data_IF_258337734244
#
_entry.id   IF_258337734244
#
_cell.length_a   1.000
_cell.length_b   1.000
_cell.length_c   1.000
_cell.angle_alpha   90.00
_cell.angle_beta   90.00
_cell.angle_gamma   90.00
#
_symmetry.space_group_name_H-M   'P 1'
#
loop_
_entity.id
_entity.type
_entity.pdbx_description
1 polymer ?
#
# COMPACT_ATOMS: atom_id res chain seq x y z
N UNK A 1 26.13 40.61 21.79
CA UNK A 1 26.48 41.47 20.32
C UNK A 1 27.15 40.35 19.46
N UNK A 2 26.42 39.92 18.22
CA UNK A 2 25.68 40.37 17.54
C UNK A 2 24.78 39.30 17.20
N UNK A 3 23.63 39.87 16.84
CA UNK A 3 22.90 40.28 16.19
C UNK A 3 22.79 40.32 14.92
N UNK A 4 21.46 40.16 14.54
CA UNK A 4 21.03 40.71 12.86
C UNK A 4 21.15 39.89 11.39
N UNK A 5 19.64 39.18 11.06
CA UNK A 5 19.25 39.18 9.97
C UNK A 5 19.68 37.36 9.64
N UNK A 6 18.87 36.65 9.47
CA UNK A 6 17.22 36.55 9.29
C UNK A 6 16.69 37.63 8.36
N UNK A 7 17.32 37.79 7.28
CA UNK A 7 17.13 38.02 5.85
C UNK A 7 16.62 37.25 4.79
N UNK A 8 14.95 37.11 5.03
CA UNK A 8 14.29 35.89 4.16
C UNK A 8 13.86 34.83 5.35
N UNK A 9 13.01 35.44 6.37
CA UNK A 9 12.64 34.15 7.04
C UNK A 9 11.08 34.78 7.30
N UNK A 10 10.60 34.56 5.80
CA UNK A 10 8.68 34.77 5.74
C UNK A 10 8.45 33.83 5.14
N UNK A 11 9.26 32.35 4.78
CA UNK A 11 8.39 31.18 3.95
C UNK A 11 7.96 30.28 5.35
N UNK A 12 7.27 30.39 5.77
CA UNK A 12 5.93 30.04 6.49
C UNK A 12 6.92 28.72 7.24
N UNK A 13 7.38 28.69 8.65
CA UNK A 13 7.74 27.70 9.48
C UNK A 13 5.84 27.06 9.58
N UNK A 14 5.72 26.68 9.15
CA UNK A 14 4.61 25.84 9.56
C UNK A 14 4.43 24.68 10.05
N UNK A 15 3.89 24.86 11.16
CA UNK A 15 4.05 23.04 12.19
C UNK A 15 2.72 22.40 12.70
N UNK A 16 1.56 23.41 12.38
CA UNK A 16 0.55 22.91 12.95
C UNK A 16 0.19 21.37 12.26
N UNK A 17 -0.55 20.58 12.94
CA UNK A 17 -1.08 19.47 12.85
C UNK A 17 -2.60 19.28 12.59
N UNK A 18 -2.75 18.72 11.37
CA UNK A 18 -4.37 18.69 11.32
C UNK A 18 -4.51 16.93 11.59
N UNK A 19 -5.10 16.52 12.86
CA UNK A 19 -5.76 14.84 13.17
C UNK A 19 -6.80 14.57 12.18
N UNK A 20 -6.85 13.86 11.43
CA UNK A 20 -8.22 13.33 10.84
C UNK A 20 -8.81 13.11 12.12
N UNK A 21 -10.71 13.47 11.88
CA UNK A 21 -11.37 12.92 12.27
C UNK A 21 -12.01 11.53 13.57
N UNK A 22 -12.42 11.56 14.75
CA UNK A 22 -12.31 10.11 15.10
C UNK A 22 -13.41 9.07 14.16
N UNK A 23 -14.16 9.90 13.64
CA UNK A 23 -14.96 8.99 12.86
C UNK A 23 -15.12 8.28 11.91
N UNK A 24 -13.69 9.36 11.22
CA UNK A 24 -12.98 9.04 9.97
C UNK A 24 -12.12 7.65 9.94
N UNK A 25 -11.23 7.48 11.55
CA UNK A 25 -10.70 6.88 12.05
C UNK A 25 -11.07 5.64 12.00
N UNK A 26 -12.47 5.57 12.53
CA UNK A 26 -13.02 4.07 13.15
C UNK A 26 -13.31 3.67 12.01
N UNK A 27 -13.58 3.67 10.33
CA UNK A 27 -13.60 2.91 9.41
C UNK A 27 -12.50 2.92 8.76
N UNK A 28 -11.44 3.44 8.63
CA UNK A 28 -10.18 3.18 7.77
C UNK A 28 -9.77 2.30 7.97
N UNK A 29 -9.57 1.79 6.64
CA UNK A 29 -8.42 0.13 6.68
C UNK A 29 -7.82 0.32 7.45
N UNK A 30 -6.15 1.39 7.32
CA UNK A 30 -5.07 1.60 8.37
C UNK A 30 -5.65 2.64 9.35
N UNK A 31 -5.47 2.38 10.18
CA UNK A 31 -6.46 3.62 11.55
C UNK A 31 -5.21 3.83 12.43
N UNK A 32 -4.08 2.86 12.52
CA UNK A 32 -2.78 2.63 13.30
C UNK A 32 -1.53 2.09 12.82
N UNK A 33 -0.52 2.03 13.84
CA UNK A 33 0.71 1.91 12.90
C UNK A 33 1.08 0.44 12.96
N UNK A 34 -0.01 -0.66 13.20
CA UNK A 34 0.23 -2.05 12.98
C UNK A 34 0.68 -2.19 11.64
N UNK A 35 0.30 -2.17 10.20
CA UNK A 35 0.96 -2.36 9.31
C UNK A 35 2.01 -2.05 8.89
N UNK A 36 2.69 -0.59 9.35
CA UNK A 36 3.95 -0.36 9.36
C UNK A 36 4.63 -1.32 10.31
N UNK A 37 4.24 -1.82 11.63
CA UNK A 37 4.99 -2.45 12.61
C UNK A 37 5.19 -4.17 11.98
N UNK A 38 4.44 -4.69 11.07
CA UNK A 38 4.31 -5.59 10.53
C UNK A 38 5.20 -5.79 9.54
N UNK A 39 5.20 -4.71 8.55
CA UNK A 39 5.66 -4.83 7.25
C UNK A 39 7.33 -4.16 7.58
N UNK A 40 7.67 -4.25 8.84
CA UNK A 40 9.33 -3.86 9.49
C UNK A 40 9.70 -4.70 9.47
N UNK A 41 8.59 -5.68 10.09
CA UNK A 41 9.16 -6.81 11.18
C UNK A 41 9.64 -7.90 9.99
N UNK A 42 8.65 -8.56 9.19
CA UNK A 42 9.08 -8.96 8.16
C UNK A 42 8.18 -8.56 7.00
N UNK A 43 8.67 -8.30 5.67
CA UNK A 43 7.97 -7.23 4.91
C UNK A 43 7.62 -8.59 3.66
N UNK A 44 8.53 -9.42 4.02
CA UNK A 44 8.21 -10.35 2.79
C UNK A 44 6.84 -11.47 3.49
N UNK A 45 6.52 -11.73 4.57
CA UNK A 45 5.52 -12.46 5.18
C UNK A 45 4.30 -11.49 4.61
N UNK A 46 4.72 -9.94 5.17
CA UNK A 46 3.88 -8.92 4.88
C UNK A 46 3.24 -8.53 3.76
N UNK A 47 4.14 -8.90 2.54
CA UNK A 47 3.51 -8.48 1.17
C UNK A 47 2.96 -10.00 0.63
N UNK A 48 3.45 -11.16 1.13
CA UNK A 48 2.77 -12.41 0.58
C UNK A 48 1.08 -12.58 1.13
N UNK A 49 0.88 -12.11 2.44
CA UNK A 49 -0.32 -11.97 3.12
C UNK A 49 -1.08 -10.97 2.25
N UNK A 50 -1.00 -9.77 1.96
CA UNK A 50 -0.99 -8.92 1.07
C UNK A 50 -2.02 -9.59 -0.15
N UNK A 51 -0.69 -10.17 -0.75
CA UNK A 51 -0.98 -10.37 -2.39
C UNK A 51 -1.75 -11.92 -2.45
N UNK A 52 -1.66 -12.93 -1.83
CA UNK A 52 -3.15 -13.83 -1.13
C UNK A 52 -4.15 -13.26 -0.91
N UNK A 53 -4.38 -12.53 -0.31
CA UNK A 53 -5.94 -11.53 0.15
C UNK A 53 -6.30 -10.79 -0.57
N UNK A 54 -5.59 -10.29 -1.74
CA UNK A 54 -6.15 -9.06 -2.65
C UNK A 54 -6.17 -9.35 -3.94
N UNK A 55 -5.42 -10.24 -4.31
CA UNK A 55 -4.77 -11.14 -5.24
C UNK A 55 -5.18 -12.27 -5.87
N UNK A 56 -5.99 -12.65 -6.82
CA UNK A 56 -6.38 -14.06 -7.68
C UNK A 56 -5.38 -14.23 -8.70
N UNK A 57 -4.65 -15.49 -7.89
CA UNK A 57 -3.57 -15.89 -8.94
C UNK A 57 -4.08 -17.21 -9.45
N UNK A 58 -3.55 -17.58 -10.80
CA UNK A 58 -3.65 -18.73 -11.08
C UNK A 58 -2.87 -19.79 -11.10
N UNK A 59 -1.40 -19.35 -10.50
CA UNK A 59 -0.40 -20.27 -10.14
C UNK A 59 0.24 -19.60 -8.79
N UNK A 60 -0.04 -20.19 -7.53
CA UNK A 60 1.27 -19.68 -6.75
C UNK A 60 2.61 -19.22 -7.42
N UNK A 61 3.16 -18.16 -6.09
CA UNK A 61 4.69 -18.07 -6.59
C UNK A 61 5.34 -18.87 -5.63
N UNK A 62 6.50 -19.44 -5.85
CA UNK A 62 7.72 -19.80 -4.60
C UNK A 62 8.68 -18.72 -4.11
N UNK A 63 8.27 -17.96 -4.68
CA UNK A 63 9.41 -16.81 -3.89
C UNK A 63 8.52 -15.26 -3.98
N UNK A 64 9.05 -14.57 -2.38
CA UNK A 64 8.16 -12.97 -2.47
C UNK A 64 8.78 -12.00 -3.08
N UNK A 65 10.48 -12.54 -3.20
CA UNK A 65 11.08 -10.79 -3.33
C UNK A 65 12.36 -11.93 -3.59
N UNK A 66 13.06 -11.62 -4.82
CA UNK A 66 14.33 -11.63 -5.19
C UNK A 66 14.99 -10.23 -6.04
N UNK A 67 16.16 -10.01 -5.35
CA UNK A 67 16.95 -9.07 -5.40
C UNK A 67 18.14 -8.67 -5.75
N UNK A 68 18.05 -9.02 -7.06
CA UNK A 68 19.87 -9.17 -7.46
C UNK A 68 19.66 -7.86 -8.59
N UNK A 69 20.04 -6.70 -7.46
CA UNK A 69 20.50 -5.21 -7.57
C UNK A 69 21.51 -5.42 -9.55
N UNK A 70 21.07 -4.64 -10.24
CA UNK A 70 20.07 -3.58 -10.37
C UNK A 70 18.29 -4.20 -10.48
N UNK A 71 18.35 -5.58 -10.66
CA UNK A 71 17.05 -6.01 -10.73
C UNK A 71 16.24 -6.77 -9.43
N UNK A 72 14.79 -6.50 -9.37
CA UNK A 72 14.25 -7.04 -8.75
C UNK A 72 12.76 -7.67 -9.31
N UNK A 73 12.59 -8.71 -8.46
CA UNK A 73 11.68 -9.50 -9.04
C UNK A 73 10.50 -10.07 -7.71
N UNK A 74 9.32 -9.66 -8.15
CA UNK A 74 8.27 -10.19 -7.08
C UNK A 74 7.02 -11.13 -7.41
N UNK A 75 6.89 -11.86 -6.71
CA UNK A 75 6.08 -12.81 -6.70
C UNK A 75 6.60 -14.14 -8.12
N UNK A 76 7.67 -14.39 -7.63
CA UNK A 76 8.29 -15.56 -8.87
C UNK A 76 7.75 -16.58 -9.20
N UNK A 77 7.73 -17.04 -10.11
CA UNK A 77 6.89 -17.99 -10.43
C UNK A 77 5.41 -18.19 -9.97
N UNK A 78 5.32 -16.95 -10.04
CA UNK A 78 3.61 -16.90 -9.47
C UNK A 78 2.82 -16.46 -11.19
N UNK A 79 1.53 -16.90 -11.53
CA UNK A 79 1.04 -16.41 -12.77
C UNK A 79 -0.18 -15.75 -12.38
N UNK A 80 -0.52 -14.61 -13.25
CA UNK A 80 -2.45 -14.36 -13.07
C UNK A 80 -2.54 -13.81 -14.26
N UNK A 81 -4.29 -13.26 -13.95
CA UNK A 81 -3.98 -12.55 -15.73
C UNK A 81 -5.44 -11.45 -14.72
N UNK A 82 -4.62 -10.14 -15.58
CA UNK A 82 -4.91 -8.89 -15.10
C UNK A 82 -6.83 -8.61 -15.06
N UNK A 83 -7.14 -8.90 -16.47
CA UNK A 83 -8.51 -8.88 -17.04
C UNK A 83 -9.24 -9.77 -15.55
N UNK A 84 -8.87 -10.66 -15.61
CA UNK A 84 -9.49 -11.10 -14.38
C UNK A 84 -9.61 -10.89 -13.14
N UNK A 85 -8.42 -10.09 -12.38
CA UNK A 85 -8.70 -9.85 -11.32
C UNK A 85 -9.34 -8.01 -11.29
N UNK A 86 -9.33 -7.84 -12.90
CA UNK A 86 -10.20 -6.38 -12.47
C UNK A 86 -12.01 -6.49 -12.85
N UNK A 87 -11.87 -7.71 -13.84
CA UNK A 87 -13.09 -8.05 -14.16
C UNK A 87 -13.62 -9.10 -13.93
N UNK A 88 -13.75 -10.19 -14.29
CA UNK A 88 -14.31 -11.62 -14.08
C UNK A 88 -14.32 -12.03 -12.57
N UNK A 89 -13.48 -11.82 -11.57
CA UNK A 89 -13.92 -11.98 -10.17
C UNK A 89 -14.55 -11.49 -9.43
N UNK A 90 -15.15 -10.19 -10.39
CA UNK A 90 -16.03 -9.42 -9.58
C UNK A 90 -17.79 -9.90 -10.20
N UNK A 91 -17.83 -9.78 -11.50
CA UNK A 91 -18.88 -10.77 -12.22
C UNK A 91 -19.19 -11.72 -11.94
N UNK A 92 -18.62 -12.82 -11.24
CA UNK A 92 -18.22 -14.20 -10.93
C UNK A 92 -18.91 -14.27 -9.44
N UNK A 93 -18.68 -12.98 -8.38
CA UNK A 93 -18.99 -12.45 -7.25
C UNK A 93 -20.13 -12.21 -7.37
N UNK A 94 -21.19 -11.65 -8.49
CA UNK A 94 -22.42 -11.74 -8.56
C UNK A 94 -22.23 -9.80 -8.45
N UNK A 95 -21.79 -9.00 -8.84
CA UNK A 95 -21.54 -7.61 -9.28
C UNK A 95 -21.58 -7.07 -10.43
N UNK A 96 -22.13 -8.14 -11.41
CA UNK A 96 -22.31 -8.02 -12.78
C UNK A 96 -23.06 -6.51 -13.32
N UNK A 97 -23.82 -6.19 -12.17
CA UNK A 97 -24.50 -5.02 -12.89
C UNK A 97 -23.69 -3.71 -11.94
N UNK A 98 -23.08 -4.17 -11.20
CA UNK A 98 -22.21 -2.78 -10.31
C UNK A 98 -21.44 -2.06 -11.94
N UNK A 99 -22.04 -0.84 -11.87
CA UNK A 99 -21.05 -0.03 -13.16
C UNK A 99 -19.52 -0.18 -12.91
N UNK A 100 -18.83 -0.28 -13.41
CA UNK A 100 -17.61 -0.41 -13.95
C UNK A 100 -16.98 0.51 -15.27
N UNK A 101 -15.93 1.46 -15.35
CA UNK A 101 -15.35 2.20 -16.44
C UNK A 101 -13.99 2.68 -16.09
#
# INVERSE_FOLDING_TARGET
>A
MTDGQHAIDALSFEQRKFPPSASFVATAHANNRDLFVEADNDYEAFWARQARENVTWSSPWTKVCEWDLPFSEWFVGGTLNVSYNCLDRHVLAGKGEKVAF
#
